data_IF_376832790678
#
_entry.id   IF_376832790678
#
_cell.length_a   1.000
_cell.length_b   1.000
_cell.length_c   1.000
_cell.angle_alpha   90.00
_cell.angle_beta   90.00
_cell.angle_gamma   90.00
#
_symmetry.space_group_name_H-M   'P 1'
#
loop_
_entity.id
_entity.type
_entity.pdbx_description
1 polymer ?
#
# COMPACT_ATOMS: atom_id res chain seq x y z
N UNK A 1 11.73 -16.42 16.74
CA UNK A 1 11.67 -15.25 15.52
C UNK A 1 11.61 -13.72 16.39
N UNK A 2 12.85 -13.11 16.15
CA UNK A 2 12.68 -11.90 16.49
C UNK A 2 12.89 -10.82 15.70
N UNK A 3 11.93 -9.38 15.35
CA UNK A 3 12.04 -8.76 14.32
C UNK A 3 12.87 -7.45 14.37
N UNK A 4 13.15 -7.47 13.33
CA UNK A 4 14.69 -6.44 13.25
C UNK A 4 14.03 -5.27 13.35
N UNK A 5 14.54 -4.46 14.70
CA UNK A 5 13.23 -3.07 14.62
C UNK A 5 13.80 -1.79 13.65
N UNK A 6 14.71 -1.96 13.39
CA UNK A 6 15.42 -0.61 12.50
C UNK A 6 14.58 -1.07 10.75
N UNK A 7 14.70 -2.16 10.64
CA UNK A 7 14.48 -2.83 9.22
C UNK A 7 12.26 -2.34 9.04
N UNK A 8 11.94 -2.95 10.23
CA UNK A 8 10.46 -2.46 10.53
C UNK A 8 10.41 -1.30 10.23
N UNK A 9 10.79 0.17 11.56
CA UNK A 9 10.44 1.58 11.09
C UNK A 9 10.87 1.88 9.52
N UNK A 10 12.02 1.41 8.84
CA UNK A 10 11.91 1.83 7.45
C UNK A 10 10.82 1.39 6.83
N UNK A 11 10.62 0.28 6.76
CA UNK A 11 9.24 -0.23 6.19
C UNK A 11 7.71 0.47 6.32
N UNK A 12 7.96 0.56 7.85
CA UNK A 12 6.78 1.61 8.03
C UNK A 12 6.76 3.30 7.64
N UNK A 13 7.47 3.69 7.06
CA UNK A 13 7.96 5.27 6.99
C UNK A 13 7.89 5.22 5.71
N UNK A 14 8.38 4.12 4.43
CA UNK A 14 8.09 4.13 2.99
C UNK A 14 6.24 3.71 2.99
N UNK A 15 6.11 3.10 3.95
CA UNK A 15 4.62 2.92 4.26
C UNK A 15 3.37 4.50 3.99
N UNK A 16 3.85 5.33 5.51
CA UNK A 16 3.35 6.12 5.52
C UNK A 16 3.76 7.54 4.83
N UNK A 17 4.81 7.54 3.80
CA UNK A 17 5.41 8.17 2.68
C UNK A 17 4.09 8.33 1.51
N UNK A 18 4.23 6.83 1.09
CA UNK A 18 3.10 6.23 -0.08
C UNK A 18 1.52 6.83 0.66
N UNK A 19 1.48 6.56 2.18
CA UNK A 19 0.01 6.73 2.42
C UNK A 19 -0.46 8.72 2.21
N UNK A 20 0.73 9.09 2.54
CA UNK A 20 0.80 10.70 3.10
C UNK A 20 0.53 11.69 1.25
N UNK A 21 1.38 10.72 0.57
CA UNK A 21 1.42 11.31 -0.96
C UNK A 21 0.31 10.88 -1.73
N UNK A 22 -0.42 9.80 -1.57
CA UNK A 22 -1.16 9.49 -2.08
C UNK A 22 -3.11 10.27 -1.57
N UNK A 23 -2.92 10.42 0.05
CA UNK A 23 -3.73 11.85 0.27
C UNK A 23 -3.90 12.95 -0.18
N UNK A 24 -2.61 13.53 -0.52
CA UNK A 24 -1.87 14.81 -0.99
C UNK A 24 -3.04 14.81 -2.30
N UNK A 25 -2.74 13.66 -3.19
CA UNK A 25 -2.89 13.58 -4.84
C UNK A 25 -4.46 13.57 -4.85
N UNK A 26 -4.94 12.68 -4.36
CA UNK A 26 -6.41 12.24 -4.42
C UNK A 26 -7.56 12.82 -3.43
N UNK A 27 -7.19 13.14 -2.37
CA UNK A 27 -8.56 13.17 -1.35
C UNK A 27 -8.74 12.10 -0.65
N UNK A 28 -9.02 11.83 0.41
CA UNK A 28 -9.93 11.14 1.04
C UNK A 28 -10.74 10.02 0.38
N UNK A 29 -11.19 8.54 0.61
CA UNK A 29 -11.83 7.98 -0.31
C UNK A 29 -13.30 8.00 0.12
N UNK A 30 -14.44 8.17 -0.68
CA UNK A 30 -15.66 8.67 -0.57
C UNK A 30 -16.49 7.74 -0.67
N UNK A 31 -16.10 6.29 -0.45
CA UNK A 31 -16.94 5.18 -0.29
C UNK A 31 -15.77 3.54 0.22
N UNK A 32 -16.66 2.97 0.66
CA UNK A 32 -16.29 1.54 0.73
C UNK A 32 -15.65 1.13 -0.43
N UNK A 33 -17.01 0.34 -1.58
CA UNK A 33 -16.51 0.20 -2.60
C UNK A 33 -15.11 0.79 -3.88
N UNK A 34 -15.00 2.31 -3.50
CA UNK A 34 -14.24 3.06 -3.97
C UNK A 34 -12.75 2.34 -3.27
N UNK A 35 -12.94 2.21 -1.74
CA UNK A 35 -11.39 1.92 -1.00
C UNK A 35 -11.42 0.72 -1.58
N UNK A 36 -12.35 -0.24 -1.49
CA UNK A 36 -11.80 -1.90 -1.98
C UNK A 36 -11.33 -2.13 -3.25
N UNK A 37 -12.18 -0.93 -4.70
CA UNK A 37 -11.66 -1.20 -5.75
C UNK A 37 -10.06 -0.70 -5.64
N UNK A 38 -9.93 0.10 -5.18
CA UNK A 38 -8.25 0.77 -5.08
C UNK A 38 -7.26 -0.49 -4.33
N UNK A 39 -7.40 -0.70 -3.37
CA UNK A 39 -6.81 -1.66 -2.52
C UNK A 39 -6.71 -2.96 -3.91
N UNK A 40 -8.06 -3.46 -4.12
CA UNK A 40 -7.80 -4.42 -5.58
C UNK A 40 -7.09 -4.64 -6.65
N UNK A 41 -7.00 -2.64 -7.46
CA UNK A 41 -6.13 -2.96 -8.39
C UNK A 41 -4.57 -2.41 -7.86
N UNK A 42 -3.72 -2.08 -6.45
CA UNK A 42 -2.81 -2.36 -6.21
C UNK A 42 -2.45 -3.58 -6.24
N UNK A 43 -3.08 -4.54 -5.82
CA UNK A 43 -3.17 -5.80 -5.56
C UNK A 43 -2.90 -6.48 -7.15
N UNK A 44 -3.33 -5.69 -7.79
CA UNK A 44 -3.71 -6.67 -9.41
C UNK A 44 -2.59 -6.39 -9.91
N UNK A 45 -1.63 -5.36 -9.22
CA UNK A 45 -0.77 -4.21 -9.94
C UNK A 45 0.50 -5.29 -9.32
N UNK A 46 0.59 -5.65 -7.77
CA UNK A 46 1.74 -6.43 -7.36
C UNK A 46 2.16 -8.05 -7.99
N UNK A 47 0.09 -8.36 -7.98
CA UNK A 47 0.45 -9.88 -8.74
C UNK A 47 1.28 -9.96 -9.89
N UNK A 48 0.63 -9.03 -11.21
CA UNK A 48 1.02 -8.51 -12.27
C UNK A 48 2.50 -8.80 -12.24
N UNK A 49 3.44 -7.70 -11.38
CA UNK A 49 4.65 -8.22 -11.24
C UNK A 49 4.86 -9.83 -10.77
N UNK A 50 4.71 -10.35 -9.84
CA UNK A 50 5.12 -11.43 -8.73
C UNK A 50 4.90 -12.57 -9.78
N UNK A 51 3.83 -12.53 -10.77
CA UNK A 51 3.63 -13.82 -12.66
C UNK A 51 4.81 -13.46 -13.21
N UNK A 52 5.57 -12.40 -12.91
CA UNK A 52 6.76 -12.18 -13.98
C UNK A 52 7.79 -13.27 -13.57
N UNK A 53 8.69 -13.74 -15.13
CA UNK A 53 9.41 -14.65 -14.91
C UNK A 53 11.07 -14.01 -14.12
N UNK A 54 10.94 -12.94 -14.46
CA UNK A 54 12.08 -11.90 -13.60
C UNK A 54 11.17 -10.68 -13.58
N UNK A 55 10.95 -10.68 -11.96
CA UNK A 55 10.24 -9.08 -11.43
C UNK A 55 11.34 -8.42 -11.30
N UNK A 56 11.35 -7.21 -11.16
CA UNK A 56 12.55 -6.01 -11.01
C UNK A 56 11.76 -6.17 -9.66
N UNK A 57 13.22 -5.92 -8.72
CA UNK A 57 12.76 -5.62 -7.33
C UNK A 57 12.05 -4.51 -6.76
N UNK A 58 12.80 -3.34 -7.18
CA UNK A 58 11.83 -2.44 -6.72
C UNK A 58 10.50 -2.08 -7.60
N UNK A 59 9.47 -2.94 -7.99
CA UNK A 59 8.19 -3.06 -8.52
C UNK A 59 8.00 -3.45 -7.58
N UNK A 60 8.51 -4.50 -7.35
CA UNK A 60 7.54 -5.18 -5.91
C UNK A 60 7.16 -4.41 -5.26
N UNK A 61 8.73 -3.78 -4.41
CA UNK A 61 8.62 -3.10 -3.39
C UNK A 61 7.07 -1.79 -3.77
N UNK A 62 7.31 -1.31 -4.97
CA UNK A 62 6.22 -0.10 -4.67
C UNK A 62 4.87 -0.46 -4.92
N UNK A 63 4.80 -1.73 -5.57
CA UNK A 63 3.43 -2.42 -5.34
C UNK A 63 3.00 -3.13 -3.68
N UNK A 64 3.66 -3.41 -3.66
CA UNK A 64 3.74 -3.85 -2.21
C UNK A 64 3.31 -2.93 -0.64
N UNK A 65 4.11 -1.95 -1.23
CA UNK A 65 4.20 -0.24 -0.54
C UNK A 65 2.75 -0.32 -0.67
N UNK A 66 2.47 0.18 -1.99
CA UNK A 66 0.81 0.97 -2.20
C UNK A 66 -0.08 0.16 -1.57
N UNK A 67 -0.09 -1.58 -1.74
CA UNK A 67 -1.38 -2.39 -1.42
C UNK A 67 -0.94 -1.73 0.00
N UNK A 68 -0.15 -1.71 0.99
CA UNK A 68 0.31 -1.55 2.67
C UNK A 68 -0.66 -0.32 3.13
N UNK A 69 -0.17 1.03 1.98
CA UNK A 69 -0.54 2.20 1.87
C UNK A 69 -2.03 2.29 2.00
N UNK A 70 -2.63 1.54 0.98
CA UNK A 70 -4.19 1.64 0.62
C UNK A 70 -4.98 0.74 1.55
N UNK A 71 -4.52 -0.17 2.21
CA UNK A 71 -5.15 -0.49 3.05
C UNK A 71 -5.68 0.02 4.71
N UNK A 72 -4.22 0.53 4.75
CA UNK A 72 -4.43 1.59 5.83
C UNK A 72 -5.26 2.69 5.50
N UNK A 73 -5.48 3.09 4.09
CA UNK A 73 -5.83 4.50 3.86
C UNK A 73 -7.64 3.90 4.63
N UNK A 74 -7.67 2.57 3.82
CA UNK A 74 -9.36 2.17 3.89
C UNK A 74 -9.73 2.45 5.63
N UNK A 75 -9.18 1.91 6.06
CA UNK A 75 -9.15 2.28 7.44
C UNK A 75 -9.57 3.49 8.25
N UNK A 76 -8.19 4.87 7.95
CA UNK A 76 -8.17 5.63 8.28
C UNK A 76 -9.45 6.66 7.42
N UNK A 77 -9.97 6.38 6.75
CA UNK A 77 -10.80 7.62 5.66
C UNK A 77 -12.09 7.05 6.05
N UNK A 78 -12.63 5.80 6.02
CA UNK A 78 -13.71 4.97 6.07
C UNK A 78 -14.12 4.22 7.08
N UNK A 79 -13.42 3.77 8.06
CA UNK A 79 -13.51 3.08 9.40
C UNK A 79 -13.50 3.85 10.83
N UNK A 80 -14.05 3.59 11.73
CA UNK A 80 -13.97 4.36 13.11
C UNK A 80 -12.99 3.77 13.95
N UNK A 81 -11.56 3.91 13.76
CA UNK A 81 -10.86 3.04 14.49
C UNK A 81 -9.89 3.70 15.61
#
# INVERSE_FOLDING_TARGET
MTVNLDRFGRITDLIFDEFSSAMKKFGSFNSIHEGYAIIHEELDELWDNVKLQHPHPEDLKKEAKQVAAMAIRFLYDLCDV
#
